data_IF_385547762378
#
_entry.id   IF_385547762378
#
_cell.length_a   1.000
_cell.length_b   1.000
_cell.length_c   1.000
_cell.angle_alpha   90.00
_cell.angle_beta   90.00
_cell.angle_gamma   90.00
#
_symmetry.space_group_name_H-M   'P 1'
#
loop_
_entity.id
_entity.type
_entity.pdbx_description
1 polymer ?
#
# COMPACT_ATOMS: atom_id res chain seq x y z
N UNK A 1 -11.92 -40.48 -26.68
CA UNK A 1 -11.14 -40.21 -26.50
C UNK A 1 -10.19 -40.29 -24.86
N UNK A 2 -9.32 -41.13 -24.24
CA UNK A 2 -8.82 -40.73 -23.19
C UNK A 2 -8.01 -39.74 -22.47
N UNK A 3 -9.07 -38.83 -21.74
CA UNK A 3 -8.21 -37.65 -21.33
C UNK A 3 -7.20 -37.89 -20.48
N UNK A 4 -6.23 -37.11 -20.47
CA UNK A 4 -5.26 -37.40 -19.53
C UNK A 4 -5.77 -36.80 -18.05
N UNK A 5 -4.79 -36.84 -16.98
CA UNK A 5 -5.40 -36.76 -15.74
C UNK A 5 -5.11 -35.73 -15.31
N UNK A 6 -4.67 -34.44 -15.97
CA UNK A 6 -4.10 -33.07 -16.07
C UNK A 6 -5.31 -32.25 -16.48
N UNK A 7 -6.38 -32.88 -17.82
CA UNK A 7 -7.50 -32.59 -18.73
C UNK A 7 -8.51 -32.68 -17.62
N UNK A 8 -8.60 -33.99 -16.75
CA UNK A 8 -9.88 -34.29 -16.44
C UNK A 8 -10.09 -33.38 -14.86
N UNK A 9 -8.56 -32.83 -14.08
CA UNK A 9 -8.65 -31.73 -13.48
C UNK A 9 -9.53 -30.11 -14.18
N UNK A 10 -8.73 -30.07 -14.97
CA UNK A 10 -9.04 -28.82 -15.85
C UNK A 10 -11.17 -28.64 -15.74
N UNK A 11 -11.21 -29.85 -16.30
CA UNK A 11 -12.76 -30.22 -17.13
C UNK A 11 -13.33 -29.76 -15.40
N UNK A 12 -12.59 -30.44 -14.09
CA UNK A 12 -13.59 -30.41 -13.17
C UNK A 12 -13.44 -29.09 -12.48
N UNK A 13 -12.47 -28.10 -12.57
CA UNK A 13 -12.07 -27.07 -12.42
C UNK A 13 -12.95 -25.81 -12.95
N UNK A 14 -13.04 -26.28 -13.80
CA UNK A 14 -14.44 -25.60 -15.36
C UNK A 14 -15.57 -26.25 -14.45
N UNK A 15 -16.23 -27.08 -13.47
CA UNK A 15 -17.78 -27.14 -13.13
C UNK A 15 -18.00 -25.62 -12.74
N UNK A 16 -19.42 -25.70 -13.18
CA UNK A 16 -19.99 -23.83 -12.86
C UNK A 16 -20.75 -24.08 -11.62
N UNK A 17 -21.20 -25.40 -11.49
CA UNK A 17 -21.82 -25.64 -9.61
C UNK A 17 -20.86 -25.21 -8.65
N UNK A 18 -19.67 -25.36 -8.49
CA UNK A 18 -18.58 -25.24 -7.78
C UNK A 18 -17.99 -24.40 -7.97
N UNK A 19 -17.55 -23.64 -6.80
CA UNK A 19 -16.04 -22.92 -6.02
C UNK A 19 -15.32 -23.05 -5.86
N UNK A 20 -14.10 -22.67 -6.88
CA UNK A 20 -13.05 -23.52 -7.48
C UNK A 20 -11.72 -22.67 -7.21
N UNK A 21 -10.80 -22.97 -6.57
CA UNK A 21 -9.48 -22.11 -6.65
C UNK A 21 -8.72 -22.87 -7.30
N UNK A 22 -8.07 -22.29 -8.85
CA UNK A 22 -6.95 -22.82 -9.38
C UNK A 22 -5.84 -22.69 -9.04
N UNK A 23 -4.99 -23.42 -8.58
CA UNK A 23 -3.77 -22.85 -8.37
C UNK A 23 -3.20 -23.75 -9.28
N UNK A 24 -1.87 -22.95 -10.13
CA UNK A 24 -1.08 -23.66 -11.65
C UNK A 24 -0.09 -23.09 -11.80
N UNK A 25 1.04 -23.47 -12.56
CA UNK A 25 2.26 -22.90 -13.41
C UNK A 25 1.65 -22.42 -14.33
N UNK A 26 2.86 -21.31 -14.93
CA UNK A 26 2.53 -20.49 -16.20
C UNK A 26 2.26 -21.59 -17.19
N UNK A 27 1.53 -21.47 -17.99
CA UNK A 27 1.11 -22.47 -19.32
C UNK A 27 0.14 -24.23 -18.85
N UNK A 28 -0.32 -23.36 -17.82
CA UNK A 28 -0.87 -25.00 -17.07
C UNK A 28 -2.22 -24.80 -17.72
N UNK A 29 -2.59 -24.04 -18.84
CA UNK A 29 -3.99 -23.82 -19.13
C UNK A 29 -5.28 -23.19 -18.45
N UNK A 30 -4.96 -22.19 -17.35
CA UNK A 30 -5.46 -21.30 -16.68
C UNK A 30 -6.99 -20.40 -17.54
N UNK A 31 -6.22 -19.86 -18.27
CA UNK A 31 -7.25 -19.57 -19.20
C UNK A 31 -8.33 -20.15 -19.98
N UNK A 32 -7.82 -21.50 -20.13
CA UNK A 32 -8.67 -22.51 -21.07
C UNK A 32 -9.62 -22.19 -19.95
N UNK A 33 -9.67 -23.12 -18.53
CA UNK A 33 -9.94 -23.36 -17.43
C UNK A 33 -11.38 -22.81 -17.48
N UNK A 34 -10.61 -21.14 -17.48
CA UNK A 34 -12.12 -20.16 -17.29
C UNK A 34 -12.83 -19.83 -18.57
N UNK A 35 -12.11 -20.11 -19.56
CA UNK A 35 -13.16 -20.13 -21.21
C UNK A 35 -13.84 -21.15 -21.16
N UNK A 36 -13.44 -22.32 -20.48
CA UNK A 36 -14.40 -23.58 -20.69
C UNK A 36 -15.61 -23.32 -19.43
N UNK A 37 -15.49 -22.72 -18.27
CA UNK A 37 -16.23 -22.74 -17.35
C UNK A 37 -17.53 -21.98 -18.12
N UNK A 38 -17.20 -20.50 -18.81
CA UNK A 38 -18.32 -19.49 -19.34
C UNK A 38 -18.80 -20.23 -20.52
N UNK A 39 -18.09 -21.21 -21.11
CA UNK A 39 -18.91 -21.90 -22.06
C UNK A 39 -20.14 -22.71 -21.77
N UNK A 40 -19.35 -23.24 -19.97
CA UNK A 40 -20.11 -24.42 -19.80
C UNK A 40 -21.70 -23.43 -18.62
N UNK A 41 -21.33 -22.30 -18.44
CA UNK A 41 -22.48 -21.45 -18.21
C UNK A 41 -23.24 -21.26 -19.14
N UNK A 42 -22.62 -20.36 -20.23
CA UNK A 42 -23.73 -20.11 -21.10
C UNK A 42 -25.07 -21.44 -21.68
N UNK A 43 -23.93 -22.72 -22.22
CA UNK A 43 -24.85 -23.87 -22.28
C UNK A 43 -25.66 -24.27 -21.16
N UNK A 44 -25.54 -24.19 -20.09
CA UNK A 44 -26.76 -24.43 -18.91
C UNK A 44 -27.84 -23.02 -19.53
N UNK A 45 -27.60 -22.14 -20.20
CA UNK A 45 -28.63 -21.57 -20.30
C UNK A 45 -28.24 -19.67 -19.81
N UNK A 46 -27.47 -19.97 -19.01
CA UNK A 46 -27.02 -18.53 -18.30
C UNK A 46 -26.85 -17.17 -19.13
N UNK A 47 -27.80 -16.57 -18.64
CA UNK A 47 -27.71 -15.09 -20.08
C UNK A 47 -26.24 -14.42 -19.81
N UNK A 48 -25.81 -13.90 -20.93
CA UNK A 48 -24.37 -14.15 -20.90
C UNK A 48 -24.40 -12.63 -20.00
N UNK A 49 -25.48 -11.85 -19.93
CA UNK A 49 -24.87 -10.58 -18.90
C UNK A 49 -24.99 -10.63 -17.43
N UNK A 50 -25.48 -12.36 -17.26
CA UNK A 50 -25.27 -13.06 -15.54
C UNK A 50 -24.19 -13.32 -15.11
N UNK A 51 -22.89 -13.39 -16.43
CA UNK A 51 -21.48 -13.87 -15.73
C UNK A 51 -20.82 -13.01 -16.29
N UNK A 52 -20.25 -12.85 -14.58
CA UNK A 52 -19.08 -11.56 -14.50
C UNK A 52 -17.72 -12.38 -14.28
N UNK A 53 -16.71 -11.81 -15.40
CA UNK A 53 -15.68 -12.39 -15.28
C UNK A 53 -14.21 -11.43 -15.20
N UNK A 54 -13.70 -11.49 -13.71
CA UNK A 54 -12.53 -10.53 -13.77
C UNK A 54 -11.08 -10.56 -14.17
N UNK A 55 -10.43 -9.73 -14.60
CA UNK A 55 -9.11 -9.72 -14.31
C UNK A 55 -7.99 -8.41 -13.96
N UNK A 56 -6.69 -8.61 -14.21
CA UNK A 56 -6.36 -7.45 -14.13
C UNK A 56 -5.67 -6.49 -14.94
N UNK A 57 -5.85 -6.79 -16.42
CA UNK A 57 -5.34 -5.74 -17.46
C UNK A 57 -6.23 -6.12 -18.78
N UNK A 58 -6.35 -5.21 -18.94
CA UNK A 58 -7.93 -4.64 -20.65
C UNK A 58 -7.02 -6.13 -21.48
N UNK A 59 -6.25 -6.10 -21.39
CA UNK A 59 -5.26 -7.28 -22.79
C UNK A 59 -5.87 -8.60 -22.42
N UNK A 60 -6.03 -8.97 -20.78
CA UNK A 60 -6.21 -10.31 -20.56
C UNK A 60 -7.79 -10.39 -20.77
N UNK A 61 -8.69 -9.67 -20.62
CA UNK A 61 -10.35 -9.33 -20.72
C UNK A 61 -10.42 -9.82 -21.91
N UNK A 62 -9.90 -8.74 -22.86
CA UNK A 62 -9.89 -9.10 -24.52
C UNK A 62 -9.18 -10.37 -25.05
N UNK A 63 -8.66 -11.52 -24.51
CA UNK A 63 -7.88 -11.97 -25.11
C UNK A 63 -8.80 -13.19 -24.74
N UNK A 64 -9.23 -12.99 -23.55
CA UNK A 64 -9.81 -13.91 -22.93
C UNK A 64 -11.56 -14.46 -23.92
N UNK A 65 -11.62 -13.08 -23.84
CA UNK A 65 -13.54 -12.62 -24.94
C UNK A 65 -13.01 -13.34 -26.05
N UNK A 66 -11.95 -12.72 -26.90
CA UNK A 66 -11.81 -13.50 -28.11
C UNK A 66 -11.56 -14.99 -28.27
N UNK A 67 -10.68 -15.38 -27.21
CA UNK A 67 -10.56 -17.22 -27.18
C UNK A 67 -12.47 -17.44 -26.84
N UNK A 68 -12.70 -17.31 -26.29
CA UNK A 68 -14.13 -17.60 -26.01
C UNK A 68 -15.56 -16.97 -27.23
N UNK A 69 -15.21 -16.01 -27.88
CA UNK A 69 -16.20 -15.49 -29.35
C UNK A 69 -15.50 -16.79 -30.62
N UNK A 70 -13.96 -16.96 -30.64
CA UNK A 70 -13.61 -17.76 -31.92
C UNK A 70 -13.96 -19.46 -30.71
N UNK A 71 -13.98 -20.11 -30.26
CA UNK A 71 -14.54 -21.76 -29.82
C UNK A 71 -16.02 -21.52 -30.02
N UNK A 72 -16.96 -20.03 -29.70
CA UNK A 72 -18.69 -20.27 -30.03
C UNK A 72 -18.86 -20.75 -31.64
N UNK A 73 -17.98 -19.50 -31.87
CA UNK A 73 -18.56 -19.15 -33.51
C UNK A 73 -17.94 -20.79 -34.33
N UNK A 74 -16.73 -21.21 -33.75
CA UNK A 74 -16.19 -22.74 -33.82
C UNK A 74 -17.18 -23.26 -34.35
N UNK A 75 -18.28 -23.57 -32.75
CA UNK A 75 -19.39 -24.60 -32.87
C UNK A 75 -20.04 -24.75 -33.69
N UNK A 76 -20.68 -23.17 -34.05
CA UNK A 76 -21.95 -22.73 -35.45
C UNK A 76 -20.95 -23.45 -36.47
N UNK A 77 -20.03 -23.36 -37.23
CA UNK A 77 -19.81 -24.61 -38.40
C UNK A 77 -19.08 -26.06 -38.23
N UNK A 78 -19.44 -26.38 -37.22
CA UNK A 78 -19.29 -27.34 -37.15
C UNK A 78 -20.80 -28.68 -37.55
N UNK A 79 -19.91 -30.33 -37.95
CA UNK A 79 -21.16 -31.26 -37.88
C UNK A 79 -21.78 -31.13 -36.53
N UNK A 80 -22.91 -31.73 -36.21
CA UNK A 80 -23.18 -32.62 -35.51
C UNK A 80 -22.30 -33.57 -34.75
N UNK A 81 -21.71 -34.44 -35.17
CA UNK A 81 -20.76 -35.52 -34.56
C UNK A 81 -19.81 -34.55 -34.11
N UNK A 82 -18.88 -33.84 -34.69
CA UNK A 82 -17.82 -32.87 -34.33
C UNK A 82 -18.20 -32.11 -33.20
N UNK A 83 -19.56 -31.35 -33.49
CA UNK A 83 -19.72 -30.85 -31.99
C UNK A 83 -20.16 -31.23 -30.65
N UNK A 84 -21.09 -32.64 -31.23
CA UNK A 84 -20.68 -33.48 -29.75
C UNK A 84 -19.42 -33.86 -29.49
N UNK A 85 -18.75 -34.00 -29.79
CA UNK A 85 -17.83 -34.24 -29.45
C UNK A 85 -16.45 -33.26 -28.66
N UNK A 86 -16.58 -32.24 -29.50
CA UNK A 86 -16.26 -30.87 -28.53
C UNK A 86 -17.34 -30.85 -27.38
N UNK A 87 -18.16 -30.21 -26.96
CA UNK A 87 -19.57 -30.47 -26.28
C UNK A 87 -18.79 -31.48 -25.06
N UNK A 88 -18.25 -32.90 -25.26
CA UNK A 88 -18.25 -34.17 -24.01
C UNK A 88 -16.61 -33.68 -23.96
N UNK A 89 -15.93 -33.32 -25.02
CA UNK A 89 -14.59 -32.78 -24.35
C UNK A 89 -14.67 -31.67 -23.10
N UNK A 90 -15.46 -30.84 -23.11
CA UNK A 90 -15.66 -29.73 -22.57
C UNK A 90 -15.79 -30.20 -20.87
N UNK A 91 -16.39 -31.83 -20.67
CA UNK A 91 -17.01 -32.50 -19.41
C UNK A 91 -18.38 -32.43 -19.54
N UNK A 92 -19.03 -31.93 -20.50
CA UNK A 92 -21.08 -32.50 -20.20
C UNK A 92 -20.85 -33.90 -20.14
N UNK A 93 -21.20 -34.41 -19.14
CA UNK A 93 -21.49 -35.98 -18.83
C UNK A 93 -23.33 -36.23 -18.83
N UNK A 94 -23.99 -35.54 -19.41
CA UNK A 94 -25.61 -35.44 -19.82
C UNK A 94 -25.12 -35.93 -21.03
N UNK A 95 -26.48 -37.20 -21.60
CA UNK A 95 -26.59 -37.38 -22.96
C UNK A 95 -27.12 -35.72 -23.82
N UNK A 96 -26.84 -35.71 -24.72
CA UNK A 96 -26.68 -34.32 -25.48
C UNK A 96 -27.94 -34.71 -26.71
N UNK A 97 -28.94 -34.00 -26.82
CA UNK A 97 -30.22 -34.10 -28.12
C UNK A 97 -30.11 -33.17 -28.80
N UNK A 98 -31.33 -33.17 -29.89
CA UNK A 98 -30.79 -32.13 -30.79
C UNK A 98 -31.13 -30.53 -30.17
N UNK A 99 -31.81 -30.18 -29.20
CA UNK A 99 -31.92 -29.50 -28.56
C UNK A 99 -30.60 -28.28 -28.12
N UNK A 100 -29.99 -29.26 -27.81
CA UNK A 100 -28.93 -28.74 -27.05
C UNK A 100 -27.40 -28.76 -28.26
N UNK A 101 -27.68 -28.72 -28.77
CA UNK A 101 -26.74 -28.53 -30.38
C UNK A 101 -27.23 -27.71 -30.92
N UNK A 102 -28.72 -27.62 -30.89
CA UNK A 102 -29.16 -26.33 -31.32
C UNK A 102 -28.75 -24.55 -30.78
N UNK A 103 -29.09 -25.19 -29.37
CA UNK A 103 -28.99 -24.02 -28.33
C UNK A 103 -27.22 -23.75 -28.43
N UNK A 104 -26.28 -25.03 -28.69
CA UNK A 104 -24.77 -24.58 -28.92
C UNK A 104 -24.82 -23.55 -30.22
N UNK A 105 -25.23 -24.12 -31.41
CA UNK A 105 -25.14 -23.00 -32.36
C UNK A 105 -25.56 -21.81 -32.35
N UNK A 106 -26.50 -21.63 -31.23
CA UNK A 106 -27.00 -19.92 -30.87
C UNK A 106 -26.01 -19.67 -29.98
N UNK A 107 -25.15 -19.84 -29.19
CA UNK A 107 -24.89 -19.51 -28.57
C UNK A 107 -23.67 -18.28 -28.50
N UNK A 108 -23.11 -18.20 -29.54
CA UNK A 108 -22.20 -17.14 -30.41
C UNK A 108 -23.22 -15.62 -30.81
N UNK A 109 -24.41 -16.08 -31.46
CA UNK A 109 -25.17 -15.24 -31.67
C UNK A 109 -25.58 -14.21 -29.74
N UNK A 110 -25.76 -15.21 -29.28
CA UNK A 110 -27.00 -14.80 -27.62
C UNK A 110 -25.59 -13.97 -27.15
N UNK A 111 -24.35 -14.24 -27.46
CA UNK A 111 -23.26 -13.48 -26.47
C UNK A 111 -22.86 -12.48 -27.42
N UNK A 112 -23.14 -11.97 -28.74
CA UNK A 112 -22.59 -11.15 -28.98
C UNK A 112 -23.77 -10.08 -29.07
N UNK A 113 -24.90 -10.61 -28.86
CA UNK A 113 -26.59 -9.40 -29.23
C UNK A 113 -26.87 -8.98 -27.20
N UNK A 114 -25.75 -9.34 -26.59
CA UNK A 114 -26.43 -9.29 -25.27
C UNK A 114 -25.91 -8.18 -25.00
N UNK A 115 -27.57 -7.67 -24.26
CA UNK A 115 -27.14 -6.21 -24.08
C UNK A 115 -26.40 -5.40 -22.80
N UNK A 116 -25.39 -4.44 -22.89
CA UNK A 116 -24.20 -4.39 -22.65
C UNK A 116 -23.11 -5.77 -22.76
N UNK A 117 -23.04 -6.43 -23.56
CA UNK A 117 -22.17 -7.61 -23.70
C UNK A 117 -21.51 -8.67 -22.49
N UNK A 118 -21.50 -9.33 -22.81
CA UNK A 118 -20.59 -10.34 -21.87
C UNK A 118 -19.58 -9.68 -21.02
N UNK A 119 -19.91 -10.08 -19.85
CA UNK A 119 -18.98 -9.11 -18.65
C UNK A 119 -17.86 -9.36 -18.28
N UNK A 120 -16.92 -9.37 -19.59
CA UNK A 120 -15.64 -9.81 -19.59
C UNK A 120 -14.55 -8.23 -19.18
N UNK A 121 -13.84 -7.97 -18.23
CA UNK A 121 -13.41 -6.43 -17.56
C UNK A 121 -12.65 -6.58 -16.93
N UNK A 122 -11.66 -5.40 -16.45
CA UNK A 122 -10.99 -5.57 -15.50
C UNK A 122 -11.59 -5.14 -13.85
N UNK A 123 -11.04 -5.38 -13.19
CA UNK A 123 -11.50 -5.04 -11.55
C UNK A 123 -11.88 -3.21 -11.44
N UNK A 124 -11.34 -2.68 -12.18
CA UNK A 124 -11.12 -1.32 -12.30
C UNK A 124 -12.45 -1.05 -13.11
N UNK A 125 -12.85 -1.39 -13.96
CA UNK A 125 -13.55 -0.83 -15.09
C UNK A 125 -15.22 -1.64 -14.45
N UNK A 126 -14.90 -2.77 -13.54
CA UNK A 126 -16.20 -3.07 -12.69
C UNK A 126 -16.58 -2.39 -11.93
N UNK A 127 -15.68 -2.00 -11.24
CA UNK A 127 -15.48 -0.43 -9.51
C UNK A 127 -16.20 0.38 -10.29
N UNK A 128 -15.49 0.97 -11.45
CA UNK A 128 -15.75 1.75 -11.99
C UNK A 128 -17.25 2.31 -12.46
N UNK A 129 -17.99 0.75 -13.20
CA UNK A 129 -19.27 0.68 -13.28
C UNK A 129 -20.58 1.09 -12.01
N UNK A 130 -20.00 0.31 -10.95
CA UNK A 130 -20.56 0.40 -9.66
C UNK A 130 -20.67 1.96 -9.36
N UNK A 131 -20.05 2.55 -9.58
CA UNK A 131 -19.64 3.88 -8.80
C UNK A 131 -20.53 4.89 -9.73
N UNK A 132 -20.58 4.84 -11.08
CA UNK A 132 -21.55 4.89 -11.58
C UNK A 132 -22.71 4.86 -11.90
N UNK A 133 -23.61 3.77 -11.19
CA UNK A 133 -24.68 3.13 -10.77
C UNK A 133 -25.70 3.58 -9.82
N UNK A 134 -24.44 3.64 -8.72
CA UNK A 134 -24.90 4.46 -7.17
C UNK A 134 -23.90 5.40 -7.12
N UNK A 135 -24.27 6.78 -7.46
CA UNK A 135 -23.22 7.92 -7.40
C UNK A 135 -23.29 8.54 -6.18
N UNK A 136 -24.50 8.63 -5.73
CA UNK A 136 -24.70 9.49 -4.40
C UNK A 136 -24.25 8.87 -3.27
N UNK A 137 -24.57 7.52 -3.10
CA UNK A 137 -24.10 6.58 -1.62
C UNK A 137 -22.40 6.65 -1.82
N UNK A 138 -21.94 6.54 -3.39
CA UNK A 138 -20.35 6.72 -3.36
C UNK A 138 -19.67 8.19 -2.94
N UNK A 139 -20.40 8.85 -3.14
CA UNK A 139 -19.89 10.57 -2.58
C UNK A 139 -19.18 10.85 -3.95
N UNK A 140 -19.44 10.48 -5.05
CA UNK A 140 -18.53 11.06 -6.76
C UNK A 140 -20.19 11.15 -7.67
N UNK A 141 -19.22 11.95 -8.31
CA UNK A 141 -19.55 13.05 -10.06
C UNK A 141 -19.83 11.91 -10.34
N UNK A 142 -21.70 11.30 -11.06
CA UNK A 142 -21.83 10.24 -12.28
C UNK A 142 -20.27 10.43 -13.43
N UNK A 143 -20.18 11.45 -14.01
CA UNK A 143 -19.02 11.73 -15.09
C UNK A 143 -17.68 11.64 -14.67
N UNK A 144 -17.00 11.05 -13.69
CA UNK A 144 -15.68 11.32 -13.11
C UNK A 144 -15.16 10.60 -14.33
N UNK A 145 -13.93 11.17 -14.44
CA UNK A 145 -12.81 10.83 -15.04
C UNK A 145 -11.96 9.57 -14.67
N UNK A 146 -11.27 8.70 -14.91
CA UNK A 146 -10.21 8.15 -14.45
C UNK A 146 -8.99 8.59 -14.33
N UNK A 147 -8.17 9.45 -13.64
CA UNK A 147 -6.96 9.96 -14.15
C UNK A 147 -5.59 8.82 -14.10
N UNK A 148 -4.66 9.22 -14.94
CA UNK A 148 -3.46 8.80 -14.51
C UNK A 148 -2.74 9.17 -13.56
N UNK A 149 -1.58 8.54 -13.29
CA UNK A 149 -0.04 9.25 -12.21
C UNK A 149 0.18 10.56 -12.78
N UNK A 150 0.72 10.93 -14.32
CA UNK A 150 0.81 11.97 -14.93
C UNK A 150 -0.31 13.24 -14.26
N UNK A 151 -1.32 13.53 -14.55
CA UNK A 151 -2.45 13.94 -14.77
C UNK A 151 -2.95 14.51 -13.00
N UNK A 152 -2.84 12.81 -12.42
CA UNK A 152 -2.69 13.12 -10.59
C UNK A 152 -1.49 14.14 -10.09
N UNK A 153 -0.46 14.16 -10.86
CA UNK A 153 0.40 14.91 -10.11
C UNK A 153 0.48 15.88 -10.80
N UNK A 154 -0.14 16.45 -11.89
CA UNK A 154 -0.31 17.48 -12.22
C UNK A 154 -1.62 18.71 -11.31
N UNK A 155 -2.43 17.55 -11.04
CA UNK A 155 -3.93 18.33 -10.35
C UNK A 155 -3.09 18.69 -8.92
N UNK A 156 -2.11 18.13 -8.10
CA UNK A 156 -1.66 17.51 -6.85
C UNK A 156 -0.67 19.12 -7.29
N UNK A 157 -0.18 20.04 -8.27
CA UNK A 157 0.70 20.59 -8.69
C UNK A 157 0.01 21.90 -8.12
N UNK A 158 -1.19 22.01 -9.07
CA UNK A 158 -2.21 23.02 -9.30
C UNK A 158 -2.41 23.54 -7.81
N UNK A 159 -2.66 22.12 -6.83
CA UNK A 159 -3.60 22.52 -5.46
C UNK A 159 -2.44 23.06 -4.71
N UNK A 160 -0.94 23.05 -4.62
CA UNK A 160 -0.12 23.33 -3.72
C UNK A 160 -0.01 24.72 -4.36
N UNK A 161 0.03 25.07 -5.69
CA UNK A 161 0.33 26.69 -6.04
C UNK A 161 -0.76 27.56 -5.71
N UNK A 162 -2.06 26.59 -5.92
CA UNK A 162 -3.29 27.76 -5.37
C UNK A 162 -3.38 27.94 -3.62
N UNK A 163 -2.83 26.76 -3.19
CA UNK A 163 -3.25 26.86 -1.90
C UNK A 163 -1.88 28.20 -0.75
N UNK A 164 -0.59 27.61 -1.85
CA UNK A 164 0.81 28.64 -1.46
C UNK A 164 0.01 30.54 -1.82
N UNK A 165 -0.37 30.52 -3.05
CA UNK A 165 -0.90 32.11 -3.65
C UNK A 165 -2.18 32.71 -2.70
N UNK A 166 -2.47 31.89 -1.60
CA UNK A 166 -3.64 32.40 -1.01
C UNK A 166 -3.40 33.29 0.10
N UNK A 167 -4.30 34.13 0.41
CA UNK A 167 -3.87 35.23 1.24
C UNK A 167 -3.11 34.92 2.68
N UNK A 168 -2.29 36.10 3.46
CA UNK A 168 -1.40 36.20 4.32
C UNK A 168 -2.06 35.03 5.15
N UNK A 169 -0.66 33.90 5.39
CA UNK A 169 -0.79 33.10 6.39
C UNK A 169 -1.75 31.75 5.60
N UNK A 170 -0.92 31.61 4.67
CA UNK A 170 -1.39 30.48 4.21
C UNK A 170 -1.26 28.85 4.81
N UNK A 171 -2.24 27.73 4.85
CA UNK A 171 -1.52 26.62 5.94
C UNK A 171 -0.73 25.99 5.40
N UNK A 172 0.52 26.37 3.86
CA UNK A 172 1.48 26.16 3.43
C UNK A 172 2.72 26.78 4.12
N UNK A 173 2.33 28.03 4.70
CA UNK A 173 3.21 28.56 5.44
C UNK A 173 3.59 28.22 6.78
N UNK A 174 2.91 27.62 7.46
CA UNK A 174 3.14 26.31 8.58
C UNK A 174 4.16 25.13 8.36
N UNK A 175 3.63 24.64 7.11
CA UNK A 175 4.45 23.40 6.46
C UNK A 175 5.79 23.38 5.74
N UNK A 176 5.74 24.62 5.16
CA UNK A 176 6.98 25.44 4.47
C UNK A 176 8.12 25.38 5.70
N UNK A 177 8.21 26.03 6.80
CA UNK A 177 8.87 26.01 7.90
C UNK A 177 9.44 24.57 8.42
N UNK A 178 9.04 23.76 8.33
CA UNK A 178 8.96 22.70 9.08
C UNK A 178 9.94 21.20 7.82
N UNK A 179 9.80 21.73 6.48
CA UNK A 179 9.78 20.92 5.36
C UNK A 179 11.44 21.03 4.69
N UNK A 180 12.17 19.80 5.11
CA UNK A 180 13.91 19.99 5.12
C UNK A 180 14.57 18.95 3.87
N UNK A 181 13.26 18.64 3.44
CA UNK A 181 13.66 17.62 1.96
C UNK A 181 13.17 16.45 1.29
N UNK A 182 11.69 15.93 1.74
CA UNK A 182 10.87 15.52 1.14
C UNK A 182 10.34 15.79 0.09
N UNK A 183 9.78 15.27 -1.17
CA UNK A 183 8.67 16.44 -2.39
C UNK A 183 7.25 16.40 -1.87
N UNK A 184 6.89 17.75 -1.55
CA UNK A 184 5.74 18.23 -1.06
C UNK A 184 4.78 17.56 -1.66
N UNK A 185 4.92 16.45 -2.55
CA UNK A 185 3.71 15.62 -3.11
C UNK A 185 3.45 14.63 -2.57
N UNK A 186 4.18 14.36 -1.66
CA UNK A 186 4.46 12.64 -0.75
C UNK A 186 3.91 13.28 0.32
N UNK A 187 3.81 14.18 0.87
CA UNK A 187 3.03 14.63 1.91
C UNK A 187 1.77 14.89 1.86
N UNK A 188 1.66 15.70 0.78
CA UNK A 188 0.36 15.38 0.18
C UNK A 188 -0.68 14.56 0.14
N UNK A 189 0.06 13.54 -0.79
CA UNK A 189 -0.48 11.97 -1.47
C UNK A 189 -0.74 10.98 0.49
N UNK A 190 0.31 11.62 1.18
CA UNK A 190 -0.07 11.11 2.99
C UNK A 190 -1.69 11.67 3.58
N UNK A 191 -1.43 13.04 3.57
CA UNK A 191 -2.92 13.75 3.55
C UNK A 191 -4.08 12.78 2.88
N UNK A 192 -3.97 12.76 1.54
CA UNK A 192 -5.00 12.16 1.25
C UNK A 192 -5.31 10.96 1.51
N UNK A 193 -4.34 9.91 1.72
CA UNK A 193 -4.66 8.75 2.05
C UNK A 193 -4.79 8.30 3.75
N UNK A 194 -4.91 9.51 4.39
CA UNK A 194 -5.58 10.01 5.83
C UNK A 194 -6.40 10.75 5.71
N UNK A 195 -7.22 10.82 4.61
CA UNK A 195 -8.24 12.18 4.49
C UNK A 195 -9.33 12.44 5.40
N UNK A 196 -9.36 10.94 5.81
CA UNK A 196 -10.21 10.24 7.06
C UNK A 196 -9.87 11.77 8.54
N UNK A 197 -8.89 11.05 8.80
CA UNK A 197 -8.42 11.62 10.07
C UNK A 197 -8.45 13.23 9.51
N UNK A 198 -9.31 14.01 8.50
CA UNK A 198 -9.32 15.62 9.00
C UNK A 198 -10.69 16.16 8.46
N UNK A 199 -11.58 14.69 8.72
CA UNK A 199 -12.84 15.13 8.83
C UNK A 199 -13.58 15.93 9.96
N UNK A 200 -13.19 15.31 11.25
CA UNK A 200 -12.73 15.91 12.64
C UNK A 200 -11.92 16.99 12.94
N UNK A 201 -12.27 17.96 13.14
CA UNK A 201 -11.42 19.03 14.06
C UNK A 201 -10.49 18.96 15.25
N UNK A 202 -9.29 18.26 15.07
CA UNK A 202 -8.45 18.04 15.84
C UNK A 202 -7.91 19.31 17.07
N UNK A 203 -8.22 19.15 18.00
CA UNK A 203 -7.51 20.01 19.01
C UNK A 203 -6.09 19.37 19.21
N UNK A 204 -5.33 21.13 19.58
CA UNK A 204 -4.40 21.11 19.90
C UNK A 204 -3.80 19.70 21.02
N UNK A 205 -5.05 19.31 22.06
CA UNK A 205 -4.47 18.54 23.13
C UNK A 205 -4.88 17.02 22.59
N UNK A 206 -5.75 16.69 21.32
CA UNK A 206 -5.62 15.45 20.57
C UNK A 206 -4.59 15.55 19.71
N UNK A 207 -4.23 16.64 19.42
CA UNK A 207 -2.44 16.37 18.89
C UNK A 207 -1.62 15.55 20.26
N UNK A 208 -1.47 16.17 20.93
CA UNK A 208 -0.80 16.33 22.46
C UNK A 208 -0.90 14.52 22.58
N UNK A 209 -2.21 14.22 22.94
CA UNK A 209 -2.61 12.98 23.42
C UNK A 209 -1.92 11.62 22.52
N UNK A 210 -2.12 11.96 21.26
CA UNK A 210 -1.79 11.24 20.23
C UNK A 210 -0.33 10.69 20.31
N UNK A 211 0.52 11.59 20.85
CA UNK A 211 1.73 11.40 21.06
C UNK A 211 2.40 10.68 22.61
N UNK A 212 1.17 10.61 23.81
CA UNK A 212 1.40 10.41 25.05
C UNK A 212 1.92 11.62 25.61
N UNK A 213 1.32 12.68 25.39
CA UNK A 213 1.99 13.65 26.06
C UNK A 213 0.64 14.91 26.30
N UNK A 214 1.36 15.53 27.88
CA UNK A 214 0.21 16.05 28.53
C UNK A 214 -0.31 17.27 27.51
N UNK A 215 -1.98 17.94 28.11
CA UNK A 215 -1.97 19.02 27.33
C UNK A 215 -1.15 20.31 27.50
N UNK A 216 -0.65 21.02 26.44
CA UNK A 216 -0.41 22.18 26.46
C UNK A 216 1.60 22.03 26.91
N UNK A 217 1.89 21.10 25.91
CA UNK A 217 3.15 20.43 26.74
C UNK A 217 4.25 21.44 25.97
N UNK A 218 5.20 21.57 26.54
CA UNK A 218 5.87 22.91 26.40
C UNK A 218 7.83 22.42 26.76
N UNK A 219 8.73 23.09 26.25
CA UNK A 219 10.08 23.19 26.20
C UNK A 219 10.52 22.83 27.78
N UNK A 220 9.83 23.32 28.70
CA UNK A 220 10.27 23.23 30.22
C UNK A 220 10.03 21.99 30.97
N UNK A 221 8.60 21.59 30.44
CA UNK A 221 8.25 19.89 30.60
C UNK A 221 8.77 19.15 29.69
N UNK A 222 9.28 19.01 28.01
CA UNK A 222 10.58 18.58 27.76
C UNK A 222 11.84 18.43 28.69
N UNK A 223 12.24 19.58 29.16
CA UNK A 223 13.67 19.50 30.17
C UNK A 223 13.12 18.95 31.15
N UNK A 224 12.33 19.13 31.66
CA UNK A 224 12.19 18.21 33.25
C UNK A 224 11.80 16.65 33.30
N UNK A 225 11.23 16.38 31.99
CA UNK A 225 11.18 14.88 31.63
C UNK A 225 12.24 14.19 31.11
N UNK A 226 13.88 14.83 30.62
CA UNK A 226 14.18 14.63 29.93
C UNK A 226 15.63 14.33 30.65
N UNK A 227 15.68 15.33 31.63
CA UNK A 227 17.25 16.36 32.48
C UNK A 227 16.82 15.89 34.13
N UNK A 228 17.78 15.56 34.54
CA UNK A 228 17.50 15.81 36.11
C UNK A 228 18.69 16.58 36.25
N UNK A 229 18.65 17.15 37.71
CA UNK A 229 19.65 18.01 38.08
C UNK A 229 20.91 17.71 38.50
N UNK A 230 21.25 16.75 38.48
CA UNK A 230 22.84 15.78 38.04
C UNK A 230 23.41 15.57 37.24
N UNK A 231 22.67 15.54 35.69
CA UNK A 231 22.91 15.24 34.36
C UNK A 231 24.00 16.16 33.64
N UNK A 232 23.95 17.46 33.97
CA UNK A 232 24.91 18.45 33.45
C UNK A 232 26.19 18.21 33.80
N UNK A 233 26.46 17.73 35.24
CA UNK A 233 27.76 17.56 35.81
C UNK A 233 27.91 16.42 35.17
N UNK A 234 27.30 15.33 34.84
CA UNK A 234 27.93 13.96 34.33
C UNK A 234 28.28 14.53 32.70
N UNK A 235 28.04 15.58 32.44
CA UNK A 235 27.94 15.62 30.67
C UNK A 235 29.40 16.52 31.12
N UNK A 236 29.66 17.73 31.85
CA UNK A 236 31.04 17.92 32.26
C UNK A 236 31.91 17.39 32.82
N UNK A 237 31.74 16.24 33.60
CA UNK A 237 32.82 15.16 34.01
C UNK A 237 33.14 14.15 32.83
N UNK A 238 32.32 13.97 32.10
CA UNK A 238 32.90 12.80 30.59
C UNK A 238 33.35 14.12 29.44
N UNK A 239 32.73 15.24 29.42
CA UNK A 239 33.75 16.08 28.93
C UNK A 239 35.32 16.32 29.01
N UNK A 240 35.46 16.32 30.28
CA UNK A 240 37.12 16.66 30.62
C UNK A 240 37.55 15.15 30.59
N UNK A 241 36.88 14.43 30.71
CA UNK A 241 37.87 12.86 30.35
C UNK A 241 37.62 12.25 28.61
N UNK A 242 37.00 12.83 28.37
CA UNK A 242 36.91 13.07 26.49
C UNK A 242 37.46 13.64 25.91
N UNK A 243 38.00 14.96 25.94
CA UNK A 243 39.11 15.51 25.68
C UNK A 243 40.55 15.01 26.35
N UNK A 244 40.68 14.17 26.88
CA UNK A 244 41.90 13.93 27.07
C UNK A 244 42.43 12.86 26.19
N UNK A 245 41.26 12.22 25.52
CA UNK A 245 41.35 10.94 24.30
C UNK A 245 41.73 11.24 23.14
N UNK A 246 41.85 10.26 22.16
CA UNK A 246 41.99 10.16 20.71
C UNK A 246 40.94 9.93 20.23
N UNK A 247 40.71 10.14 18.16
CA UNK A 247 39.39 9.84 17.64
C UNK A 247 38.25 10.11 18.17
N UNK A 248 36.81 9.09 17.96
CA UNK A 248 35.79 9.19 17.99
C UNK A 248 35.32 10.43 20.03
N UNK A 249 36.30 9.43 21.01
CA UNK A 249 36.17 10.37 22.03
C UNK A 249 36.31 11.56 22.18
N UNK A 250 37.44 12.13 22.02
CA UNK A 250 38.24 13.21 21.84
C UNK A 250 37.24 14.29 21.11
N UNK A 251 36.52 14.08 19.59
CA UNK A 251 35.33 14.55 19.08
C UNK A 251 34.30 14.66 19.70
N UNK A 252 34.07 13.96 20.29
CA UNK A 252 32.54 13.92 21.01
C UNK A 252 32.95 14.91 22.70
N UNK A 253 33.89 14.81 23.19
CA UNK A 253 34.58 16.17 24.04
C UNK A 253 34.69 17.36 23.58
N UNK A 254 34.88 17.50 21.95
CA UNK A 254 34.90 18.70 21.75
C UNK A 254 33.66 18.95 21.46
N UNK A 255 32.48 18.39 21.03
CA UNK A 255 31.03 18.64 20.63
C UNK A 255 30.50 19.11 21.78
N UNK A 256 30.74 18.70 23.26
CA UNK A 256 29.80 18.67 24.14
C UNK A 256 30.69 20.12 24.93
N UNK A 257 31.60 20.42 24.25
CA UNK A 257 32.17 21.83 24.84
C UNK A 257 31.05 23.21 24.61
N UNK A 258 30.19 22.64 23.52
CA UNK A 258 29.05 23.79 22.94
C UNK A 258 28.13 24.10 24.75
N UNK A 259 28.28 22.91 25.23
CA UNK A 259 27.01 23.48 26.12
C UNK A 259 28.12 23.98 27.64
N UNK A 260 27.37 24.95 27.67
CA UNK A 260 27.63 26.37 28.64
C UNK A 260 27.32 26.68 30.04
N UNK A 261 26.00 25.76 29.99
CA UNK A 261 24.95 26.39 31.11
C UNK A 261 25.29 25.23 32.30
N UNK A 262 24.73 26.28 33.49
CA UNK A 262 25.07 25.15 34.77
C UNK A 262 24.08 24.03 35.06
N UNK A 263 23.14 24.22 33.84
CA UNK A 263 22.41 23.07 33.96
C UNK A 263 21.70 22.78 32.75
N UNK A 264 21.28 21.81 32.10
CA UNK A 264 20.99 21.30 30.58
C UNK A 264 19.57 21.84 29.99
N UNK A 265 19.59 22.55 28.89
CA UNK A 265 18.18 22.81 28.99
C UNK A 265 18.00 22.07 27.22
N UNK A 266 16.22 22.32 26.88
CA UNK A 266 16.27 21.53 25.46
C UNK A 266 17.21 22.23 24.89
N UNK A 267 17.43 23.31 24.32
CA UNK A 267 18.52 24.12 23.37
C UNK A 267 19.64 23.04 23.12
N UNK A 268 20.48 22.45 24.40
CA UNK A 268 21.53 21.44 24.32
C UNK A 268 21.08 19.93 23.76
N UNK A 269 20.11 19.56 23.17
CA UNK A 269 19.09 18.13 23.69
C UNK A 269 19.92 17.79 21.86
N UNK A 270 20.10 18.80 20.95
CA UNK A 270 20.68 18.32 19.23
C UNK A 270 22.32 18.17 19.95
N UNK A 271 22.63 18.50 20.82
CA UNK A 271 24.68 18.06 20.90
C UNK A 271 24.54 17.34 21.67
N UNK A 272 23.50 16.65 22.59
CA UNK A 272 23.65 15.34 23.15
C UNK A 272 23.40 14.21 22.12
N UNK A 273 22.12 14.79 21.42
CA UNK A 273 22.19 13.63 20.70
C UNK A 273 22.84 12.72 19.49
N UNK A 274 23.61 13.99 19.04
CA UNK A 274 24.65 14.13 18.27
C UNK A 274 26.01 13.26 18.53
N UNK A 275 26.11 13.19 20.08
CA UNK A 275 26.83 12.53 20.73
C UNK A 275 26.25 11.44 21.26
N UNK A 276 25.38 11.06 21.84
CA UNK A 276 24.85 10.13 22.83
C UNK A 276 24.22 9.18 22.00
N UNK A 277 23.24 9.62 21.28
CA UNK A 277 22.59 8.28 20.29
C UNK A 277 23.12 8.02 18.63
N UNK A 278 22.83 6.74 17.76
CA UNK A 278 23.23 6.75 16.87
C UNK A 278 22.65 7.77 15.74
N UNK A 279 23.55 8.14 14.69
CA UNK A 279 22.93 8.60 13.40
C UNK A 279 22.67 8.23 12.43
N UNK A 280 22.94 7.02 12.09
CA UNK A 280 22.27 6.49 10.50
C UNK A 280 22.70 4.83 11.11
N UNK A 281 22.00 4.34 10.68
CA UNK A 281 22.25 2.69 10.29
C UNK A 281 20.58 1.53 10.43
N UNK A 282 20.60 0.71 10.91
CA UNK A 282 19.20 -0.39 10.93
C UNK A 282 18.24 0.53 12.22
N UNK A 283 18.53 1.02 12.83
CA UNK A 283 18.00 1.45 14.15
C UNK A 283 18.70 3.42 14.51
N UNK A 284 18.22 4.23 13.95
CA UNK A 284 18.95 5.91 14.06
C UNK A 284 18.07 6.55 14.98
N UNK A 285 18.99 7.04 15.65
CA UNK A 285 18.29 7.75 16.76
C UNK A 285 18.16 7.11 18.20
N UNK A 286 18.56 6.16 18.49
CA UNK A 286 18.73 4.60 19.49
C UNK A 286 20.25 5.29 20.39
N UNK A 287 19.88 4.44 21.87
CA UNK A 287 21.17 5.38 23.00
C UNK A 287 22.26 4.53 22.35
N UNK A 288 23.58 4.72 22.46
CA UNK A 288 24.54 4.42 22.32
C UNK A 288 25.16 3.61 23.98
N UNK A 289 23.76 2.78 24.48
CA UNK A 289 23.99 1.90 25.68
C UNK A 289 24.79 1.34 25.34
N UNK A 290 26.57 1.06 26.56
CA UNK A 290 27.19 -0.12 25.87
C UNK A 290 28.29 0.46 24.80
N UNK A 291 27.94 1.19 23.83
CA UNK A 291 29.23 1.61 22.70
C UNK A 291 29.38 3.16 22.83
N UNK A 292 29.24 3.93 23.74
CA UNK A 292 29.98 5.00 23.74
C UNK A 292 30.03 5.14 25.48
N UNK A 293 31.36 5.91 25.60
CA UNK A 293 32.28 6.43 25.16
C UNK A 293 32.76 4.67 24.43
N UNK A 294 34.25 4.78 23.83
CA UNK A 294 34.98 3.73 23.71
C UNK A 294 34.97 2.53 24.97
N UNK A 295 35.18 1.41 24.56
CA UNK A 295 35.71 0.77 25.89
C UNK A 295 36.38 0.89 26.82
N UNK A 296 37.40 1.41 26.60
CA UNK A 296 38.64 1.35 27.23
C UNK A 296 38.54 2.85 28.16
N UNK A 297 37.32 3.95 27.40
CA UNK A 297 37.63 5.51 28.69
C UNK A 297 35.79 5.11 29.15
N UNK A 298 35.41 4.07 28.94
CA UNK A 298 34.18 3.47 29.42
C UNK A 298 34.68 2.90 31.40
N UNK A 299 35.63 2.09 31.22
CA UNK A 299 36.14 1.48 32.51
C UNK A 299 36.98 2.53 33.21
N UNK A 300 37.20 3.80 32.85
CA UNK A 300 37.97 4.87 33.43
C UNK A 300 36.64 6.04 34.20
N UNK A 301 35.58 5.80 33.95
CA UNK A 301 34.01 6.61 34.31
C UNK A 301 33.14 5.95 35.12
N UNK A 302 33.43 6.46 36.50
CA UNK A 302 33.01 6.12 37.14
C UNK A 302 31.23 5.88 37.65
N UNK A 303 30.95 6.63 36.43
CA UNK A 303 29.20 7.16 36.50
C UNK A 303 28.81 6.51 35.23
N UNK A 304 29.01 5.53 34.67
CA UNK A 304 28.78 4.94 33.29
C UNK A 304 26.96 4.68 33.44
N UNK A 305 26.83 3.92 34.38
CA UNK A 305 25.51 3.89 34.68
C UNK A 305 24.60 5.13 34.55
N UNK A 306 24.82 6.38 35.32
CA UNK A 306 23.91 7.83 35.05
C UNK A 306 24.42 8.16 34.17
N UNK A 307 25.20 8.05 33.08
CA UNK A 307 25.56 8.52 31.49
C UNK A 307 24.20 7.57 30.61
N UNK A 308 24.47 6.24 30.98
CA UNK A 308 23.61 5.68 30.04
C UNK A 308 21.99 6.17 30.35
N UNK A 309 21.65 6.26 31.56
CA UNK A 309 20.29 6.55 31.77
C UNK A 309 19.65 8.06 31.06
N UNK A 310 20.73 8.69 31.17
CA UNK A 310 20.70 9.93 30.51
C UNK A 310 20.52 9.22 29.48
N UNK A 311 21.38 8.60 28.46
CA UNK A 311 21.17 8.31 27.09
C UNK A 311 19.58 7.84 26.48
N UNK A 312 19.53 7.16 27.42
CA UNK A 312 17.39 6.54 27.35
C UNK A 312 16.84 7.51 27.78
N UNK A 313 17.17 8.25 28.10
CA UNK A 313 16.30 9.79 28.13
C UNK A 313 16.34 11.01 27.29
N UNK A 314 17.52 11.12 26.88
CA UNK A 314 17.33 11.67 25.27
C UNK A 314 16.79 10.45 24.08
N UNK A 315 17.17 9.55 24.16
CA UNK A 315 16.35 8.67 23.02
C UNK A 315 14.48 8.64 23.13
#
# INVERSE_FOLDING_TARGET
>A
MKLSDASLRQVEAAHPARSTWLAANAGSGKTRVLTDRVARLLLDGVMPQNILCLTYTKAAASEMQNRLFKRLGHWTMLDNAELIDELQGLGIERSLDADDIDQARTLFARAVEAPGGLKIQTIHSFCASILRRFPLEAGVNPQFVEIDERAQKLLLDEVVEAIANGDEQSSFDGIAQHFTGIELQDVLRSILDFAHLFEDATTHDDIWRGFDLAPNYRDQDLAADCFLPSDAKIIFDLRVVLLTKEGNDFKAGLNLQAIKGPDLTVADLPILESVLLTKSGAEPFTAKVGKFPTKKTQHELPFMIQLEALMMRVE
#
